data_IF_193776588735
#
_entry.id   IF_193776588735
#
_cell.length_a   1.000
_cell.length_b   1.000
_cell.length_c   1.000
_cell.angle_alpha   90.00
_cell.angle_beta   90.00
_cell.angle_gamma   90.00
#
_symmetry.space_group_name_H-M   'P 1'
#
loop_
_entity.id
_entity.type
_entity.pdbx_description
1 polymer ?
#
# COMPACT_ATOMS: atom_id res chain seq x y z
N UNK A 1 1.99 -2.96 -0.14
CA UNK A 1 0.00 -2.64 0.66
C UNK A 1 0.22 -1.71 1.68
N UNK A 2 0.26 -1.54 2.61
CA UNK A 2 0.04 -0.69 3.70
C UNK A 2 0.04 0.32 3.30
N UNK A 3 1.57 0.70 3.12
CA UNK A 3 1.60 2.52 2.33
C UNK A 3 1.12 3.12 1.16
N UNK A 4 0.79 2.17 0.29
CA UNK A 4 -0.75 2.42 -1.33
C UNK A 4 -1.98 2.33 -0.80
N UNK A 5 -2.11 1.46 0.44
CA UNK A 5 -3.83 1.46 0.77
C UNK A 5 -4.69 3.10 0.46
N UNK A 6 -3.96 3.80 0.66
CA UNK A 6 -4.73 4.98 0.42
C UNK A 6 -4.59 5.84 -0.90
N UNK A 7 -3.68 5.00 -1.62
CA UNK A 7 -3.88 5.99 -3.29
C UNK A 7 -4.86 5.78 -3.97
N UNK A 8 -5.08 6.85 -4.53
CA UNK A 8 -6.11 6.95 -4.95
C UNK A 8 -5.74 6.74 -6.97
N UNK A 9 -6.06 5.86 -7.20
CA UNK A 9 -5.19 4.90 -8.13
C UNK A 9 -6.05 6.16 -9.81
N UNK A 10 -7.15 5.98 -9.37
CA UNK A 10 -7.98 6.77 -10.36
C UNK A 10 -7.45 8.24 -10.90
N UNK A 11 -6.99 8.84 -10.09
CA UNK A 11 -6.27 10.44 -9.52
C UNK A 11 -4.93 9.96 -10.00
N UNK A 12 -4.51 9.42 -9.91
CA UNK A 12 -3.26 9.29 -9.86
C UNK A 12 -2.77 8.90 -11.50
N UNK A 13 -4.04 7.81 -12.18
CA UNK A 13 -3.61 8.04 -13.43
C UNK A 13 -4.26 9.40 -14.42
N UNK A 14 -5.42 10.14 -13.71
CA UNK A 14 -5.63 11.37 -14.49
C UNK A 14 -4.79 12.43 -14.07
N UNK A 15 -3.92 12.41 -12.94
CA UNK A 15 -2.75 13.86 -12.93
C UNK A 15 -1.71 13.58 -13.90
N UNK A 16 -1.21 11.68 -14.29
CA UNK A 16 -0.13 11.67 -14.83
C UNK A 16 -0.79 11.85 -16.80
N UNK A 17 -1.76 11.90 -16.96
CA UNK A 17 -2.03 12.10 -18.17
C UNK A 17 -2.21 13.48 -18.18
N UNK A 18 -2.81 14.14 -17.43
CA UNK A 18 -2.74 15.73 -17.40
C UNK A 18 -1.63 16.31 -17.57
N UNK A 19 -0.56 15.71 -17.14
CA UNK A 19 0.91 16.13 -16.71
C UNK A 19 0.87 16.10 -18.24
N UNK A 20 1.32 14.80 -18.94
CA UNK A 20 1.37 14.41 -20.73
C UNK A 20 1.01 15.24 -21.31
N UNK A 21 -0.30 15.59 -21.39
CA UNK A 21 -1.10 16.50 -21.88
C UNK A 21 -0.93 18.06 -21.93
N UNK A 22 -0.41 18.82 -21.32
CA UNK A 22 -0.32 19.70 -20.73
C UNK A 22 1.32 20.18 -21.93
N UNK A 23 2.40 18.97 -21.42
CA UNK A 23 3.39 18.85 -22.26
C UNK A 23 2.96 19.07 -23.93
N UNK A 24 2.79 18.08 -24.20
CA UNK A 24 1.77 18.17 -25.50
C UNK A 24 0.86 19.57 -25.89
N UNK A 25 0.38 20.05 -25.09
CA UNK A 25 -0.38 21.06 -25.55
C UNK A 25 1.00 22.42 -25.78
N UNK A 26 1.79 22.72 -24.65
CA UNK A 26 2.71 23.97 -24.88
C UNK A 26 3.69 23.49 -26.05
N UNK A 27 3.90 22.20 -26.63
CA UNK A 27 4.89 21.58 -27.89
C UNK A 27 4.29 22.32 -29.34
N UNK A 28 2.77 21.64 -29.05
CA UNK A 28 1.61 22.41 -30.22
C UNK A 28 1.79 24.17 -30.01
N UNK A 29 2.01 24.52 -29.06
CA UNK A 29 1.63 25.96 -29.04
C UNK A 29 2.81 26.81 -29.47
N UNK A 30 4.06 26.31 -29.54
CA UNK A 30 5.26 26.50 -29.95
C UNK A 30 5.63 25.92 -31.47
N UNK A 31 5.26 25.25 -32.10
CA UNK A 31 5.24 24.66 -33.35
C UNK A 31 4.56 25.17 -34.53
N UNK A 32 3.03 25.24 -33.85
CA UNK A 32 1.78 26.07 -35.16
C UNK A 32 1.20 26.46 -34.19
N UNK A 33 1.01 26.75 -32.98
CA UNK A 33 -0.21 27.97 -32.11
C UNK A 33 0.74 29.07 -31.75
N UNK A 34 -0.10 30.02 -30.84
CA UNK A 34 0.16 31.29 -30.72
C UNK A 34 1.56 31.58 -29.95
N UNK A 35 2.17 30.68 -29.84
CA UNK A 35 3.90 30.84 -29.51
C UNK A 35 4.96 30.80 -30.45
N UNK A 36 3.93 30.15 -32.05
CA UNK A 36 5.35 29.81 -32.72
C UNK A 36 6.20 30.83 -33.33
N UNK A 37 5.40 32.03 -33.53
CA UNK A 37 5.55 33.46 -34.03
C UNK A 37 5.92 34.39 -33.56
N UNK A 38 7.58 34.42 -32.86
CA UNK A 38 8.14 34.99 -32.02
C UNK A 38 7.79 36.42 -32.07
N UNK A 39 7.77 37.08 -33.88
CA UNK A 39 7.15 38.71 -34.15
C UNK A 39 6.72 39.28 -33.75
N UNK A 40 5.07 38.44 -33.50
CA UNK A 40 3.89 38.76 -32.70
C UNK A 40 4.37 39.03 -31.30
N UNK A 41 5.41 38.56 -30.55
CA UNK A 41 5.69 38.87 -29.27
C UNK A 41 5.76 40.76 -28.99
N UNK A 42 5.79 40.78 -28.11
CA UNK A 42 6.44 42.40 -27.02
C UNK A 42 7.74 42.03 -27.37
N UNK A 43 8.45 42.97 -27.64
CA UNK A 43 9.85 42.91 -28.12
C UNK A 43 10.91 42.71 -26.50
N UNK A 44 10.41 42.88 -25.28
CA UNK A 44 10.52 42.45 -23.80
C UNK A 44 10.16 41.09 -23.86
N UNK A 45 9.22 40.37 -24.22
CA UNK A 45 8.73 39.12 -23.97
C UNK A 45 9.65 37.89 -24.23
N UNK A 46 9.82 36.98 -23.44
CA UNK A 46 10.79 36.10 -23.73
C UNK A 46 10.20 34.40 -23.08
N UNK A 47 8.94 34.54 -23.16
CA UNK A 47 8.28 33.47 -22.57
C UNK A 47 8.81 31.97 -23.71
N UNK A 48 8.88 32.79 -25.35
CA UNK A 48 9.66 31.20 -26.34
C UNK A 48 10.52 30.91 -26.02
N UNK A 49 11.71 32.07 -25.82
CA UNK A 49 12.98 32.08 -25.32
C UNK A 49 13.45 30.70 -23.90
N UNK A 50 12.60 30.77 -22.50
CA UNK A 50 12.89 30.36 -21.90
C UNK A 50 11.91 28.90 -22.09
N UNK A 51 10.55 28.65 -22.12
CA UNK A 51 9.97 27.38 -22.45
C UNK A 51 10.74 26.63 -23.22
N UNK A 52 11.16 26.84 -24.76
CA UNK A 52 12.19 26.59 -25.60
C UNK A 52 13.17 25.63 -25.14
N UNK A 53 13.83 26.45 -24.10
CA UNK A 53 14.79 25.64 -23.55
C UNK A 53 14.61 24.34 -22.36
N UNK A 54 13.15 24.17 -22.11
CA UNK A 54 12.98 23.16 -21.10
C UNK A 54 12.54 22.22 -21.81
N UNK A 55 11.84 22.57 -22.80
CA UNK A 55 10.68 21.40 -24.08
C UNK A 55 11.41 20.07 -23.77
N UNK A 56 12.62 20.34 -24.06
CA UNK A 56 13.59 18.96 -24.37
C UNK A 56 13.22 17.89 -23.16
N UNK A 57 13.78 18.42 -21.65
CA UNK A 57 13.79 17.70 -20.76
C UNK A 57 12.52 17.36 -20.38
N UNK A 58 11.20 18.09 -20.36
CA UNK A 58 9.98 18.12 -20.34
C UNK A 58 9.00 16.88 -21.04
N UNK A 59 9.78 16.98 -22.41
CA UNK A 59 9.17 15.98 -23.22
C UNK A 59 9.61 14.39 -22.79
N UNK A 60 11.25 14.73 -22.48
CA UNK A 60 11.82 13.09 -22.00
C UNK A 60 11.20 12.66 -20.80
N UNK A 61 10.43 13.49 -19.77
CA UNK A 61 9.77 13.43 -18.60
C UNK A 61 8.86 12.70 -18.72
N UNK A 62 7.94 13.72 -19.57
CA UNK A 62 6.13 12.87 -20.35
C UNK A 62 6.28 11.70 -20.77
N UNK A 63 7.27 10.87 -21.90
CA UNK A 63 7.34 10.08 -22.25
C UNK A 63 7.90 9.24 -21.51
N UNK A 64 8.81 9.01 -20.55
CA UNK A 64 9.29 8.55 -19.25
C UNK A 64 7.52 8.27 -18.36
N UNK A 65 6.76 9.18 -18.35
CA UNK A 65 5.66 9.13 -17.09
C UNK A 65 4.85 8.27 -17.93
N UNK A 66 4.01 8.39 -19.45
CA UNK A 66 3.34 7.36 -20.49
C UNK A 66 4.31 6.02 -20.09
N UNK A 67 5.62 5.75 -20.22
CA UNK A 67 5.69 4.02 -19.87
C UNK A 67 5.43 3.74 -18.78
N UNK A 68 5.69 4.49 -17.14
CA UNK A 68 5.99 3.62 -15.63
C UNK A 68 3.63 4.02 -15.87
N UNK A 69 3.14 4.55 -16.53
CA UNK A 69 1.72 4.47 -16.21
C UNK A 69 1.10 3.51 -17.07
N UNK A 70 1.53 3.10 -18.21
CA UNK A 70 1.37 1.74 -18.72
C UNK A 70 1.90 0.40 -18.44
N UNK A 71 3.05 0.60 -17.43
CA UNK A 71 3.75 -0.78 -16.88
C UNK A 71 2.74 -0.83 -15.50
N UNK A 72 2.51 0.23 -14.67
CA UNK A 72 1.56 0.11 -13.77
C UNK A 72 0.20 0.06 -13.83
N UNK A 73 -0.54 0.43 -14.52
CA UNK A 73 -1.82 0.32 -15.42
C UNK A 73 -1.64 -1.36 -15.12
N UNK A 74 -0.86 -2.00 -16.26
CA UNK A 74 -0.96 -3.25 -17.03
C UNK A 74 -0.62 -4.19 -15.47
N UNK A 75 -0.03 -3.49 -14.62
CA UNK A 75 0.79 -4.57 -13.45
C UNK A 75 -0.82 -4.80 -12.34
N UNK A 76 -1.02 -3.16 -12.14
CA UNK A 76 -2.16 -3.36 -11.30
C UNK A 76 -3.98 -4.16 -11.95
N UNK A 77 -3.57 -4.64 -13.35
CA UNK A 77 -4.72 -5.01 -13.85
C UNK A 77 -4.72 -6.40 -13.60
N UNK A 78 -3.41 -6.78 -13.52
CA UNK A 78 -3.11 -8.32 -13.57
C UNK A 78 -2.93 -8.81 -12.54
N UNK A 79 -2.39 -8.31 -11.32
CA UNK A 79 -2.50 -8.69 -10.17
C UNK A 79 -4.65 -8.62 -9.62
N UNK A 80 -5.04 -7.40 -9.96
CA UNK A 80 -6.65 -7.94 -9.61
C UNK A 80 -7.11 -8.81 -10.38
N UNK A 81 -7.00 -8.76 -11.08
CA UNK A 81 -7.41 -10.71 -12.10
C UNK A 81 -6.96 -11.50 -11.10
N UNK A 82 -5.61 -11.78 -10.61
CA UNK A 82 -4.93 -12.90 -10.17
C UNK A 82 -5.64 -13.14 -8.82
N UNK A 83 -6.01 -11.96 -8.19
CA UNK A 83 -6.97 -12.12 -7.28
C UNK A 83 -8.57 -12.61 -7.08
N UNK A 84 -8.98 -12.55 -8.47
CA UNK A 84 -10.55 -12.48 -9.22
C UNK A 84 -11.37 -11.74 -8.73
N UNK A 85 -10.47 -10.01 -9.21
CA UNK A 85 -11.16 -9.02 -8.75
C UNK A 85 -11.35 -8.24 -10.30
N UNK A 86 -12.47 -7.61 -10.74
CA UNK A 86 -12.95 -7.16 -11.87
C UNK A 86 -12.01 -5.89 -12.11
N UNK A 87 -10.97 -5.90 -12.68
CA UNK A 87 -10.40 -4.42 -13.48
C UNK A 87 -10.80 -3.31 -13.60
N UNK A 88 -12.19 -3.58 -13.95
CA UNK A 88 -13.36 -2.75 -15.09
C UNK A 88 -13.94 -1.59 -14.06
N UNK A 89 -14.59 -2.64 -12.50
CA UNK A 89 -15.19 -1.86 -11.75
C UNK A 89 -14.36 -0.87 -10.69
N UNK A 90 -14.87 0.53 -11.05
CA UNK A 90 -14.22 1.30 -10.10
C UNK A 90 -13.65 1.14 -8.69
N UNK A 91 -15.35 0.38 -8.18
CA UNK A 91 -15.29 0.32 -6.55
C UNK A 91 -14.33 -0.71 -6.23
N UNK A 92 -14.12 -1.74 -6.74
CA UNK A 92 -13.39 -2.66 -6.98
C UNK A 92 -11.39 -2.32 -7.24
N UNK A 93 -11.27 -1.44 -8.18
CA UNK A 93 -9.84 -1.13 -8.07
C UNK A 93 -9.94 -0.28 -6.80
N UNK A 94 -10.81 0.76 -6.51
CA UNK A 94 -10.80 1.64 -5.05
C UNK A 94 -10.39 1.08 -3.77
N UNK A 95 -10.82 -0.24 -3.36
CA UNK A 95 -10.88 -0.85 -2.45
C UNK A 95 -9.47 -1.61 -2.72
N UNK A 96 -9.23 -2.34 -3.56
CA UNK A 96 -8.32 -3.52 -3.33
C UNK A 96 -7.21 -3.31 -2.93
N UNK A 97 -6.05 -2.72 -2.67
CA UNK A 97 -5.20 -2.67 -1.61
C UNK A 97 -5.51 -2.38 -0.35
N UNK A 98 -6.77 -1.69 0.25
CA UNK A 98 -7.60 -1.50 1.19
C UNK A 98 -7.73 -2.75 1.97
N UNK A 99 -8.67 -3.80 1.53
CA UNK A 99 -8.93 -4.97 1.41
C UNK A 99 -7.73 -5.94 1.84
N UNK A 100 -6.76 -6.14 1.50
CA UNK A 100 -5.07 -6.66 1.48
C UNK A 100 -4.72 -6.26 2.89
N UNK A 101 -4.66 -4.97 2.98
CA UNK A 101 -3.81 -3.93 4.28
C UNK A 101 -4.75 -4.25 5.45
N UNK A 102 -6.41 -4.29 5.14
CA UNK A 102 -7.15 -4.80 6.28
C UNK A 102 -6.57 -6.20 6.74
N UNK A 103 -6.93 -7.13 6.20
CA UNK A 103 -6.36 -8.74 6.36
C UNK A 103 -4.93 -8.76 6.88
N UNK A 104 -3.53 -7.82 6.14
CA UNK A 104 -2.58 -7.92 6.95
C UNK A 104 -2.78 -7.31 8.43
N UNK A 105 -3.49 -6.21 8.44
CA UNK A 105 -3.59 -5.56 9.95
C UNK A 105 -4.33 -6.81 11.37
N UNK A 106 -5.62 -7.28 10.61
CA UNK A 106 -6.06 -8.26 11.09
C UNK A 106 -5.62 -9.30 11.76
N UNK A 107 -4.66 -10.02 10.50
CA UNK A 107 -3.66 -11.50 10.90
C UNK A 107 -2.93 -11.18 11.91
N UNK A 108 -2.37 -10.23 11.80
CA UNK A 108 -1.27 -9.42 13.02
C UNK A 108 -1.74 -9.57 14.11
N UNK A 109 -2.80 -8.44 14.53
CA UNK A 109 -3.67 -8.75 16.18
C UNK A 109 -4.07 -10.14 16.03
N UNK A 110 -4.33 -10.93 15.36
CA UNK A 110 -4.29 -12.05 15.50
C UNK A 110 -3.69 -13.20 15.77
N UNK A 111 -2.37 -12.75 15.35
CA UNK A 111 -0.88 -13.77 15.86
C UNK A 111 -0.60 -13.54 16.77
N UNK A 112 -0.70 -11.85 17.23
CA UNK A 112 -0.58 -11.25 18.52
C UNK A 112 -1.06 -12.24 20.33
N UNK A 113 -2.49 -12.06 19.80
CA UNK A 113 -3.32 -12.66 20.48
C UNK A 113 -3.31 -14.28 20.61
N UNK A 114 -3.30 -14.76 19.83
CA UNK A 114 -2.78 -16.27 19.62
C UNK A 114 -1.32 -16.78 20.61
N UNK A 115 -0.33 -16.13 19.95
CA UNK A 115 1.04 -15.90 20.90
C UNK A 115 0.76 -16.10 22.47
N UNK A 116 0.07 -14.49 23.21
CA UNK A 116 -0.44 -14.39 24.39
C UNK A 116 -1.18 -15.49 25.06
N UNK A 117 -2.12 -16.09 24.33
CA UNK A 117 -2.85 -17.15 24.35
C UNK A 117 -2.02 -18.19 24.81
N UNK A 118 -1.55 -18.54 24.18
CA UNK A 118 -0.47 -20.11 24.60
C UNK A 118 0.33 -19.78 25.24
N UNK A 119 1.19 -18.65 25.61
CA UNK A 119 2.26 -18.61 26.55
C UNK A 119 1.02 -18.33 28.30
N UNK A 120 0.14 -18.04 28.12
CA UNK A 120 -0.81 -17.54 29.20
C UNK A 120 -1.52 -19.34 29.54
N UNK A 121 -1.85 -19.69 28.39
CA UNK A 121 -2.05 -21.62 28.63
C UNK A 121 -0.72 -22.02 29.16
N UNK A 122 0.45 -22.15 28.76
CA UNK A 122 1.86 -23.05 29.30
C UNK A 122 1.96 -22.78 30.64
N UNK A 123 1.88 -21.28 30.96
CA UNK A 123 2.04 -21.09 32.49
C UNK A 123 1.27 -21.71 33.54
N UNK A 124 -0.30 -21.48 33.03
CA UNK A 124 -0.86 -22.02 33.91
C UNK A 124 -1.00 -23.30 33.85
N UNK A 125 -0.58 -24.26 32.64
CA UNK A 125 -0.52 -25.83 32.83
C UNK A 125 0.61 -26.19 33.70
N UNK A 126 1.82 -25.38 33.39
CA UNK A 126 3.09 -25.99 34.44
C UNK A 126 3.03 -25.39 35.98
N UNK A 127 1.93 -24.35 36.22
CA UNK A 127 1.21 -24.23 37.73
C UNK A 127 0.55 -25.60 38.26
N UNK A 128 -0.40 -25.50 37.38
CA UNK A 128 -1.43 -26.79 37.83
C UNK A 128 -0.24 -27.90 37.97
N UNK A 129 0.27 -28.30 36.95
CA UNK A 129 1.38 -29.57 37.10
C UNK A 129 2.35 -29.81 38.76
N UNK A 130 2.37 -27.97 38.87
CA UNK A 130 3.68 -27.87 39.94
C UNK A 130 2.14 -28.14 41.58
N UNK A 131 0.91 -27.77 41.26
CA UNK A 131 0.27 -27.64 42.39
C UNK A 131 0.00 -29.28 42.73
N UNK A 132 -0.22 -30.14 41.73
CA UNK A 132 -0.53 -31.25 41.72
C UNK A 132 0.17 -32.39 42.12
N UNK A 133 1.82 -31.99 41.54
CA UNK A 133 2.95 -32.86 42.17
C UNK A 133 3.02 -32.28 43.62
N UNK A 134 2.45 -31.06 44.15
CA UNK A 134 2.57 -30.87 45.37
C UNK A 134 1.43 -31.50 46.31
N UNK A 135 0.59 -31.85 46.15
CA UNK A 135 -0.96 -31.71 46.59
C UNK A 135 -0.46 -33.80 46.37
N UNK A 136 0.15 -34.61 45.99
CA UNK A 136 0.57 -35.84 45.71
C UNK A 136 1.49 -36.40 46.71
N UNK A 137 2.41 -34.95 47.08
CA UNK A 137 3.50 -35.49 48.08
C UNK A 137 3.32 -34.96 49.43
N UNK A 138 1.91 -34.21 49.39
CA UNK A 138 0.71 -34.04 50.70
C UNK A 138 0.00 -35.15 51.05
N UNK A 139 -0.63 -35.24 50.36
CA UNK A 139 -1.68 -36.13 50.53
C UNK A 139 -1.21 -37.95 50.25
N UNK A 140 0.33 -38.44 49.82
CA UNK A 140 0.69 -39.62 50.86
C UNK A 140 1.39 -39.45 51.96
N UNK A 141 1.62 -38.33 52.92
CA UNK A 141 1.33 -38.00 53.92
C UNK A 141 0.64 -38.63 55.25
N UNK A 142 -0.49 -38.78 54.82
CA UNK A 142 -1.19 -38.97 55.77
C UNK A 142 -1.99 -40.31 56.58
N UNK A 143 -1.36 -41.73 55.73
CA UNK A 143 -1.73 -42.55 55.83
C UNK A 143 -1.07 -42.82 57.31
N UNK A 144 -0.71 -41.96 58.05
CA UNK A 144 0.14 -42.61 59.72
C UNK A 144 -0.39 -41.50 60.74
N UNK A 145 -1.53 -41.45 60.92
CA UNK A 145 -2.36 -41.03 62.04
C UNK A 145 -2.46 -42.19 63.20
N UNK A 146 -2.16 -42.23 64.52
CA UNK A 146 -1.77 -43.68 65.20
C UNK A 146 -3.26 -43.90 65.58
N UNK A 147 -3.75 -45.23 66.14
CA UNK A 147 -4.79 -45.22 66.71
C UNK A 147 -5.00 -44.83 68.23
N UNK A 148 -5.73 -43.75 68.76
CA UNK A 148 -5.98 -43.68 70.34
C UNK A 148 -6.97 -44.35 70.36
N UNK A 149 -6.33 -44.51 72.38
CA UNK A 149 -6.94 -45.83 72.98
C UNK A 149 -8.57 -45.07 73.33
#
# INVERSE_FOLDING_TARGET
>A
IVAVQKINIEQLQSDAKRYMDNVRNVQMSLDSGNLSDSKKFHPQDRVGQVVQRHMKDARRKAEEMELYLEEMSKSYNDIMTFYGEDPTDDNARRDFFSKLASFLTDWKRSREKNMQYEETRRRNEASMKRKHAQLKVTGGAVEGAPPSP
#
